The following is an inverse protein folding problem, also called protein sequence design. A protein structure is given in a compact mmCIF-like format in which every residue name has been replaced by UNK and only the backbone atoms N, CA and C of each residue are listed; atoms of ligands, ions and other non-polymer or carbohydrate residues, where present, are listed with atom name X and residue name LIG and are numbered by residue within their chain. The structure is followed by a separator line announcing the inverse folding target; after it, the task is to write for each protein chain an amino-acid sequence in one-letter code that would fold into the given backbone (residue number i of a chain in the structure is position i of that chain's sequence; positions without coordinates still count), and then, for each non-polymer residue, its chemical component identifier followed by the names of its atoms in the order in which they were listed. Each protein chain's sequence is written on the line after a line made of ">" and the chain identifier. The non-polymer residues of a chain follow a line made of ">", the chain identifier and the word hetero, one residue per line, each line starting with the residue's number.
data_IF_325890236856
#
_entry.id   IF_325890236856
#
_cell.length_a   1.000
_cell.length_b   1.000
_cell.length_c   1.000
_cell.angle_alpha   90.00
_cell.angle_beta   90.00
_cell.angle_gamma   90.00
#
_symmetry.space_group_name_H-M   'P 1'
#
loop_
_entity.id
_entity.type
_entity.pdbx_description
1 polymer ?
#
# COMPACT_ATOMS: atom_id res chain seq x y z
N UNK A 1 5.53 -3.46 22.97
CA UNK A 1 6.64 -4.90 22.79
C UNK A 1 6.45 -5.89 24.45
N UNK A 2 4.86 -5.99 24.74
CA UNK A 2 5.04 -6.93 25.95
C UNK A 2 3.91 -8.06 26.14
N UNK A 3 2.88 -8.35 24.89
CA UNK A 3 1.87 -8.84 24.23
C UNK A 3 2.81 -9.84 23.89
N UNK A 4 4.02 -10.32 22.92
CA UNK A 4 4.39 -11.47 22.80
C UNK A 4 5.06 -12.33 23.23
N UNK A 5 4.88 -12.48 25.10
CA UNK A 5 5.66 -13.17 25.61
C UNK A 5 4.06 -14.02 25.94
N UNK A 6 3.53 -13.88 26.03
CA UNK A 6 2.14 -14.99 25.75
C UNK A 6 1.54 -15.76 24.78
N UNK A 7 2.05 -15.25 23.11
CA UNK A 7 1.95 -16.09 22.65
C UNK A 7 3.34 -17.29 22.37
N UNK A 8 3.27 -18.26 21.47
CA UNK A 8 4.26 -19.24 21.23
C UNK A 8 5.57 -18.74 20.09
N UNK A 9 6.24 -19.03 20.29
CA UNK A 9 7.46 -18.43 19.57
C UNK A 9 7.40 -18.45 17.82
N UNK A 10 6.20 -19.55 17.54
CA UNK A 10 6.01 -20.73 16.27
C UNK A 10 4.80 -19.28 15.89
N UNK A 11 3.90 -18.86 16.65
CA UNK A 11 2.62 -18.06 16.27
C UNK A 11 3.62 -16.68 15.51
N UNK A 12 4.24 -15.96 16.61
CA UNK A 12 4.92 -14.69 16.37
C UNK A 12 6.18 -14.63 15.29
N UNK A 13 6.63 -16.13 14.72
CA UNK A 13 7.28 -16.45 13.29
C UNK A 13 6.72 -15.94 12.15
N UNK A 14 5.27 -16.66 12.49
CA UNK A 14 4.73 -16.68 11.30
C UNK A 14 4.15 -15.35 10.89
N UNK A 15 3.65 -14.81 12.15
CA UNK A 15 2.69 -13.61 11.59
C UNK A 15 4.06 -12.35 11.40
N UNK A 16 4.90 -12.40 11.92
CA UNK A 16 6.22 -11.37 11.23
C UNK A 16 6.41 -12.24 10.10
N UNK A 17 6.33 -13.19 9.46
CA UNK A 17 6.32 -13.38 8.49
C UNK A 17 5.72 -13.25 7.11
N UNK A 18 4.86 -13.32 7.46
CA UNK A 18 3.57 -13.03 6.88
C UNK A 18 3.01 -11.34 6.80
N UNK A 19 3.70 -10.80 7.74
CA UNK A 19 3.72 -9.05 7.99
C UNK A 19 5.16 -9.04 6.66
N UNK A 20 6.20 -9.33 6.74
CA UNK A 20 7.07 -9.06 5.92
C UNK A 20 6.84 -9.33 4.38
N UNK A 21 5.72 -10.41 4.06
CA UNK A 21 5.37 -10.92 2.96
C UNK A 21 4.61 -9.28 2.22
N UNK A 22 3.49 -9.39 3.22
CA UNK A 22 3.06 -8.31 2.78
C UNK A 22 3.63 -6.77 2.15
N UNK A 23 4.03 -6.54 3.40
CA UNK A 23 5.06 -5.21 3.08
C UNK A 23 6.16 -5.06 1.84
N UNK A 24 6.86 -6.52 1.60
CA UNK A 24 7.24 -6.66 0.51
C UNK A 24 6.53 -5.92 -0.69
N UNK A 25 5.32 -6.72 -0.83
CA UNK A 25 4.59 -6.97 -1.73
C UNK A 25 3.93 -5.65 -2.12
N UNK A 26 3.94 -4.72 -0.92
CA UNK A 26 2.87 -3.61 -0.85
C UNK A 26 3.80 -2.37 -1.66
N UNK A 27 5.45 -2.14 -1.21
CA UNK A 27 6.48 -1.64 -1.81
C UNK A 27 6.28 -2.38 -3.62
N UNK A 28 6.46 -3.17 -4.05
CA UNK A 28 6.44 -3.94 -5.07
C UNK A 28 5.01 -3.37 -5.88
N UNK A 29 3.80 -3.66 -5.67
CA UNK A 29 2.93 -3.19 -6.08
C UNK A 29 2.74 -1.58 -6.31
N UNK A 30 2.84 -0.88 -5.37
CA UNK A 30 3.07 0.69 -4.85
C UNK A 30 4.08 1.53 -6.28
N UNK A 31 4.90 0.45 -6.55
CA UNK A 31 6.03 1.12 -7.55
C UNK A 31 6.71 1.94 -6.96
N UNK A 32 6.50 2.96 -5.81
CA UNK A 32 6.86 4.55 -5.11
C UNK A 32 5.90 5.27 -5.58
N UNK A 33 5.06 4.97 -6.59
CA UNK A 33 4.45 6.22 -7.30
C UNK A 33 3.27 6.93 -6.13
N UNK A 34 3.21 7.03 -4.76
CA UNK A 34 2.55 7.46 -3.96
C UNK A 34 3.39 8.82 -3.59
N UNK A 35 4.86 8.63 -3.81
CA UNK A 35 5.71 9.86 -3.84
C UNK A 35 5.85 10.70 -4.96
N UNK A 36 6.15 10.16 -6.62
CA UNK A 36 5.80 10.56 -7.55
C UNK A 36 4.52 11.44 -7.52
N UNK A 37 3.68 11.13 -7.10
CA UNK A 37 2.05 11.69 -7.37
C UNK A 37 2.19 12.72 -6.31
N UNK A 38 2.69 13.05 -5.07
CA UNK A 38 3.35 13.84 -3.98
C UNK A 38 4.00 14.83 -4.74
N UNK A 39 5.04 14.73 -5.88
CA UNK A 39 5.91 15.58 -6.07
C UNK A 39 5.24 16.57 -7.33
N UNK A 40 4.54 15.59 -7.89
CA UNK A 40 3.45 16.00 -9.59
C UNK A 40 2.54 17.28 -9.12
N UNK A 41 1.93 16.50 -7.96
CA UNK A 41 0.51 17.49 -7.14
C UNK A 41 0.76 18.99 -6.64
N UNK A 42 2.15 19.04 -6.19
CA UNK A 42 2.58 19.88 -5.32
C UNK A 42 3.31 21.01 -6.14
N UNK A 43 3.66 20.22 -7.64
CA UNK A 43 4.39 21.40 -8.62
C UNK A 43 3.64 21.94 -9.17
N UNK A 44 2.80 20.93 -9.54
CA UNK A 44 1.38 21.73 -10.64
C UNK A 44 0.48 22.78 -9.50
N UNK A 45 0.34 22.44 -8.41
CA UNK A 45 -0.24 23.31 -7.63
C UNK A 45 0.47 24.71 -7.75
N UNK A 46 1.99 24.34 -7.71
CA UNK A 46 2.82 25.93 -7.36
C UNK A 46 2.64 26.67 -9.00
N UNK A 47 2.21 25.74 -9.87
CA UNK A 47 1.46 26.92 -11.14
C UNK A 47 -0.09 27.18 -11.44
N UNK A 48 -0.55 26.88 -10.00
CA UNK A 48 -2.32 27.04 -10.29
C UNK A 48 -2.63 26.65 -11.00
N UNK A 49 -2.34 25.55 -11.72
CA UNK A 49 -2.79 25.46 -12.56
C UNK A 49 -4.11 23.73 -12.27
N UNK A 50 -5.18 24.16 -11.46
CA UNK A 50 -6.20 23.65 -10.49
C UNK A 50 -6.50 22.21 -11.86
N UNK A 51 -7.12 22.65 -12.81
CA UNK A 51 -8.07 21.93 -13.72
C UNK A 51 -7.21 20.65 -13.67
N UNK A 52 -6.15 20.32 -14.38
CA UNK A 52 -5.09 19.55 -14.33
C UNK A 52 -4.38 18.58 -13.25
N UNK A 53 -4.87 18.99 -12.22
CA UNK A 53 -4.78 18.55 -10.92
C UNK A 53 -5.82 17.22 -10.80
N UNK A 54 -6.63 17.59 -10.79
CA UNK A 54 -8.31 16.73 -10.32
C UNK A 54 -8.14 15.85 -11.54
N UNK A 55 -7.81 16.19 -12.79
CA UNK A 55 -8.03 15.07 -13.79
C UNK A 55 -6.92 13.72 -13.66
N UNK A 56 -5.63 14.41 -13.03
CA UNK A 56 -4.66 13.72 -13.05
C UNK A 56 -4.81 12.97 -11.37
N UNK A 57 -5.48 13.31 -10.05
CA UNK A 57 -5.99 12.71 -9.39
C UNK A 57 -6.64 11.65 -9.89
N UNK A 58 -7.71 11.80 -10.37
CA UNK A 58 -8.44 10.72 -10.97
C UNK A 58 -7.90 9.60 -11.50
N UNK A 59 -6.96 9.91 -12.46
CA UNK A 59 -6.19 9.42 -12.72
C UNK A 59 -4.96 7.92 -12.23
N UNK A 60 -4.66 8.36 -11.06
CA UNK A 60 -3.76 7.83 -10.26
C UNK A 60 -4.71 7.70 -9.69
N UNK A 61 -5.87 7.63 -9.19
CA UNK A 61 -6.51 7.04 -8.07
C UNK A 61 -7.07 5.63 -8.84
N UNK A 62 -7.69 5.63 -9.99
CA UNK A 62 -8.11 4.73 -10.88
C UNK A 62 -6.84 3.51 -11.10
N UNK A 63 -5.74 4.11 -11.30
CA UNK A 63 -4.55 3.31 -11.59
C UNK A 63 -4.07 2.41 -9.73
N UNK A 64 -3.93 3.13 -8.76
CA UNK A 64 -4.11 2.92 -7.95
C UNK A 64 -4.77 1.26 -7.23
N UNK A 65 -6.79 1.77 -7.28
CA UNK A 65 -7.45 0.73 -7.43
C UNK A 65 -7.03 -0.25 -8.42
N UNK A 66 -6.62 -0.08 -9.65
CA UNK A 66 -6.43 -1.22 -10.94
C UNK A 66 -5.25 -1.83 -10.15
N UNK A 67 -3.72 -1.42 -9.77
CA UNK A 67 -3.26 -2.45 -9.24
C UNK A 67 -3.35 -2.54 -7.35
N UNK A 68 -4.60 -2.11 -6.98
CA UNK A 68 -4.93 -2.82 -5.97
C UNK A 68 -5.68 -4.24 -5.99
N UNK A 69 -6.42 -4.29 -6.76
CA UNK A 69 -7.25 -5.42 -6.95
C UNK A 69 -6.15 -6.48 -7.77
N UNK A 70 -5.36 -6.08 -8.69
CA UNK A 70 -4.09 -6.99 -9.00
C UNK A 70 -3.65 -7.00 -8.08
N UNK A 71 -3.08 -6.78 -7.11
CA UNK A 71 -2.23 -7.37 -5.95
C UNK A 71 -2.86 -8.65 -5.15
N UNK A 72 -4.06 -8.33 -4.55
CA UNK A 72 -5.54 -8.79 -4.44
C UNK A 72 -5.86 -10.21 -5.24
N UNK A 73 -5.75 -10.01 -6.30
CA UNK A 73 -5.54 -11.04 -7.22
C UNK A 73 -4.25 -12.12 -7.41
N UNK A 74 -3.50 -11.50 -7.09
CA UNK A 74 -1.88 -11.97 -6.95
C UNK A 74 -1.58 -12.64 -5.81
N UNK A 75 -1.90 -12.40 -5.05
CA UNK A 75 -2.03 -12.82 -3.84
C UNK A 75 -2.96 -13.99 -3.67
N UNK A 76 -4.22 -13.54 -4.04
CA UNK A 76 -5.54 -15.00 -3.73
C UNK A 76 -4.64 -15.73 -4.57
N UNK A 77 -5.08 -15.93 -5.88
CA UNK A 77 -4.00 -17.12 -6.71
C UNK A 77 -3.08 -17.48 -6.11
N UNK A 78 -2.12 -17.18 -6.00
CA UNK A 78 -0.80 -17.55 -5.11
C UNK A 78 -0.13 -17.74 -3.91
N UNK A 79 -1.81 -18.04 -3.04
CA UNK A 79 -1.65 -18.20 -2.34
C UNK A 79 -0.94 -19.62 -1.79
N UNK A 80 -1.65 -21.12 -2.40
CA UNK A 80 -1.22 -22.26 -2.40
C UNK A 80 0.38 -22.17 -2.17
N UNK A 81 0.89 -21.46 -3.41
CA UNK A 81 2.25 -21.47 -3.56
C UNK A 81 2.80 -20.63 -2.75
N UNK A 82 2.48 -19.63 -1.85
CA UNK A 82 3.33 -18.96 -0.16
C UNK A 82 3.09 -19.65 0.46
N UNK A 83 1.78 -20.63 0.72
CA UNK A 83 1.73 -21.14 1.88
C UNK A 83 2.64 -22.56 1.99
N UNK A 84 2.94 -22.95 1.06
CA UNK A 84 3.81 -24.52 0.18
C UNK A 84 5.35 -23.96 0.76
N UNK A 85 5.71 -22.62 0.16
CA UNK A 85 6.90 -21.97 -0.22
C UNK A 85 7.68 -21.81 1.45
N UNK A 86 6.49 -21.20 2.32
CA UNK A 86 7.30 -20.04 3.34
C UNK A 86 6.33 -21.22 4.95
N UNK A 87 5.63 -21.73 4.64
CA UNK A 87 5.16 -23.18 5.89
C UNK A 87 5.17 -23.98 5.71
N UNK A 88 5.47 -24.80 4.41
CA UNK A 88 5.66 -26.06 4.24
C UNK A 88 4.29 -26.55 4.68
N UNK A 89 3.27 -26.15 4.67
CA UNK A 89 1.76 -26.75 4.74
C UNK A 89 1.05 -25.70 4.18
N UNK A 90 -0.25 -26.54 3.88
CA UNK A 90 -1.33 -25.69 3.44
C UNK A 90 -2.55 -25.08 4.16
N UNK A 91 -2.14 -25.30 5.76
CA UNK A 91 -2.90 -24.57 6.54
C UNK A 91 -2.75 -23.04 7.06
N UNK A 92 -1.83 -22.59 6.15
CA UNK A 92 -2.02 -21.24 5.67
C UNK A 92 -2.64 -20.58 4.62
N UNK A 93 -3.10 -21.09 3.73
CA UNK A 93 -3.64 -20.20 2.68
C UNK A 93 -4.90 -19.82 2.62
N UNK A 94 -5.52 -19.89 3.83
CA UNK A 94 -6.47 -19.05 3.94
C UNK A 94 -6.22 -17.70 5.36
N UNK A 95 -5.80 -17.80 6.06
CA UNK A 95 -4.72 -16.80 6.40
C UNK A 95 -4.09 -15.98 5.25
N UNK A 96 -2.89 -16.50 4.19
CA UNK A 96 -2.71 -15.31 3.23
C UNK A 96 -3.60 -14.98 1.97
N UNK A 97 -4.51 -15.33 2.15
CA UNK A 97 -5.29 -15.12 1.02
C UNK A 97 -6.40 -13.90 1.78
N UNK A 98 -6.38 -13.84 3.46
CA UNK A 98 -6.93 -12.59 3.95
C UNK A 98 -5.74 -11.52 3.97
N UNK A 99 -3.95 -11.99 3.47
CA UNK A 99 -3.33 -10.91 3.57
C UNK A 99 -3.45 -10.46 2.15
N UNK A 100 -4.20 -10.62 1.19
CA UNK A 100 -4.59 -10.49 -0.11
C UNK A 100 -5.72 -9.38 0.30
N UNK A 101 -6.37 -9.51 0.90
CA UNK A 101 -7.67 -7.92 1.87
C UNK A 101 -6.68 -6.79 1.91
N UNK A 102 -5.81 -7.31 3.05
CA UNK A 102 -4.59 -6.17 3.69
C UNK A 102 -3.78 -5.50 2.70
N UNK A 103 -3.61 -5.99 1.86
CA UNK A 103 -2.74 -5.60 0.70
C UNK A 103 -3.23 -4.84 -0.36
N UNK A 104 -4.50 -5.15 -0.72
CA UNK A 104 -5.40 -4.39 -1.76
C UNK A 104 -5.55 -3.07 -0.63
N UNK A 105 -5.66 -2.78 0.57
CA UNK A 105 -5.88 -1.61 1.29
C UNK A 105 -4.67 -0.95 1.16
N UNK A 106 -3.55 -1.93 1.67
CA UNK A 106 -2.32 -1.14 1.77
C UNK A 106 -2.07 -0.34 0.41
N UNK A 107 -2.00 -0.95 -0.20
CA UNK A 107 -1.55 -0.14 -2.07
C UNK A 107 -2.39 1.02 -1.94
N UNK A 108 -3.93 1.12 -2.04
CA UNK A 108 -4.70 1.81 -1.81
C UNK A 108 -4.66 2.96 -0.86
N UNK A 109 -4.18 2.84 0.19
CA UNK A 109 -3.72 3.90 1.43
C UNK A 109 -2.41 4.42 0.70
N UNK A 110 -1.31 3.84 -0.12
CA UNK A 110 -0.65 4.66 -0.22
C UNK A 110 -0.46 6.20 -0.76
N UNK A 111 -1.49 5.15 -2.23
CA UNK A 111 -1.87 6.61 -3.18
C UNK A 111 -2.63 7.59 -2.69
N UNK A 112 -3.68 7.60 -1.75
CA UNK A 112 -4.44 8.03 -0.81
C UNK A 112 -3.38 9.03 -0.10
N UNK A 113 -2.62 8.59 0.45
CA UNK A 113 -1.76 9.15 1.48
C UNK A 113 -0.26 10.20 0.78
N UNK A 114 -0.41 9.58 -0.50
CA UNK A 114 0.34 10.53 -1.50
C UNK A 114 -0.28 11.84 -1.75
N UNK A 115 -1.72 11.96 -1.98
CA UNK A 115 -2.72 12.99 -2.24
C UNK A 115 -2.49 13.49 -0.91
N UNK A 116 -2.93 13.06 -0.45
CA UNK A 116 -3.27 14.40 0.84
C UNK A 116 -2.03 15.25 1.74
N UNK A 117 -0.97 14.01 1.44
CA UNK A 117 0.67 14.87 1.45
C UNK A 117 0.50 16.01 0.86
N UNK A 118 0.13 15.69 -0.78
CA UNK A 118 0.49 16.81 -1.58
C UNK A 118 -0.35 17.85 -1.46
N UNK A 119 -1.67 17.95 -0.64
CA UNK A 119 -2.29 19.13 -0.75
C UNK A 119 -2.14 19.30 0.65
N UNK A 120 -1.40 19.01 2.01
CA UNK A 120 -1.12 19.63 2.71
C UNK A 120 0.25 20.31 2.82
N UNK A 121 1.28 20.15 1.72
CA UNK A 121 2.40 20.87 0.97
C UNK A 121 2.34 21.98 0.62
N UNK A 122 0.79 21.87 -0.18
CA UNK A 122 0.46 23.08 -1.08
C UNK A 122 0.10 24.55 -0.16
N UNK A 123 -0.90 23.72 0.88
CA UNK A 123 -1.38 24.64 1.73
C UNK A 123 -0.26 25.43 2.60
N UNK A 124 0.59 24.81 3.04
CA UNK A 124 1.96 25.11 3.58
C UNK A 124 2.33 26.76 2.92
N UNK A 125 2.72 25.84 1.36
CA UNK A 125 3.53 26.93 0.72
C UNK A 125 2.64 28.27 0.19
N UNK A 126 1.44 27.91 -0.12
CA UNK A 126 0.42 29.09 -0.19
C UNK A 126 -0.12 30.27 1.01
N UNK A 127 0.18 29.65 2.21
CA UNK A 127 -0.11 30.48 3.51
C UNK A 127 1.49 31.14 3.74
N UNK A 128 2.33 30.82 3.43
CA UNK A 128 3.67 31.35 3.83
C UNK A 128 4.18 30.87 5.19
N UNK A 129 3.74 29.77 5.43
CA UNK A 129 4.37 29.28 6.74
C UNK A 129 5.49 28.40 6.26
N UNK A 130 6.39 29.17 6.02
CA UNK A 130 8.29 28.53 5.71
C UNK A 130 8.36 27.97 7.27
#
# INVERSE_FOLDING_TARGET
>A
MYIILFYSSELVGTVALLLAITSFLSVFFSLGLGYGLQHYISYQMGRKEYGKIREMITKFLLIGISLGILSLLALYLSSPIFAMLFFHTFKYILPVKYLGIDLFFMVLCTFLSGIFSASKISSRKYYGIS
#
